data_IF_252835501850
#
_entry.id   IF_252835501850
#
_cell.length_a   1.000
_cell.length_b   1.000
_cell.length_c   1.000
_cell.angle_alpha   90.00
_cell.angle_beta   90.00
_cell.angle_gamma   90.00
#
_symmetry.space_group_name_H-M   'P 1'
#
loop_
_entity.id
_entity.type
_entity.pdbx_description
1 polymer ?
#
# COMPACT_ATOMS: atom_id res chain seq x y z
N UNK A 1 -100.51 -36.76 -35.95
CA UNK A 1 -100.03 -35.06 -35.68
C UNK A 1 -98.99 -35.67 -34.73
N UNK A 2 -97.85 -35.03 -35.60
CA UNK A 2 -96.83 -34.35 -34.96
C UNK A 2 -95.20 -34.37 -36.26
N UNK A 3 -95.33 -32.63 -36.32
CA UNK A 3 -94.30 -32.08 -37.35
C UNK A 3 -92.88 -32.39 -36.47
N UNK A 4 -92.22 -33.45 -37.36
CA UNK A 4 -91.15 -33.00 -37.53
C UNK A 4 -90.03 -31.95 -37.71
N UNK A 5 -89.68 -30.85 -37.39
CA UNK A 5 -89.12 -29.97 -38.04
C UNK A 5 -87.60 -29.77 -38.11
N UNK A 6 -86.76 -30.21 -39.36
CA UNK A 6 -85.63 -30.68 -39.80
C UNK A 6 -84.99 -29.39 -39.57
N UNK A 7 -83.73 -29.25 -38.44
CA UNK A 7 -82.74 -28.38 -38.11
C UNK A 7 -81.34 -28.38 -39.85
N UNK A 8 -81.28 -27.78 -40.39
CA UNK A 8 -80.21 -28.08 -41.05
C UNK A 8 -78.65 -27.30 -40.35
N UNK A 9 -77.65 -29.04 -40.74
CA UNK A 9 -75.99 -28.65 -40.44
C UNK A 9 -75.83 -27.38 -40.68
N UNK A 10 -75.39 -26.68 -39.99
CA UNK A 10 -74.42 -25.76 -40.22
C UNK A 10 -72.88 -26.43 -40.44
N UNK A 11 -72.38 -25.85 -41.72
CA UNK A 11 -70.97 -26.61 -41.98
C UNK A 11 -69.92 -25.35 -41.68
N UNK A 12 -69.13 -25.90 -40.60
CA UNK A 12 -68.21 -25.21 -39.97
C UNK A 12 -67.03 -25.44 -40.93
N UNK A 13 -66.96 -23.93 -41.70
CA UNK A 13 -66.07 -23.83 -42.56
C UNK A 13 -64.33 -24.05 -41.85
N UNK A 14 -63.69 -25.34 -42.41
CA UNK A 14 -62.13 -25.20 -41.46
C UNK A 14 -61.58 -22.99 -41.83
N UNK A 15 -61.24 -23.23 -40.56
CA UNK A 15 -60.07 -21.81 -40.64
C UNK A 15 -58.94 -22.59 -40.76
N UNK A 16 -58.63 -21.73 -42.58
CA UNK A 16 -57.25 -21.87 -42.84
C UNK A 16 -56.22 -21.14 -41.89
N UNK A 17 -55.81 -22.49 -40.65
CA UNK A 17 -54.71 -21.97 -40.03
C UNK A 17 -53.37 -21.44 -40.69
N UNK A 18 -53.19 -20.56 -41.19
CA UNK A 18 -51.88 -19.45 -41.53
C UNK A 18 -51.01 -20.37 -41.36
N UNK A 19 -50.57 -21.34 -42.14
CA UNK A 19 -48.87 -22.28 -41.71
C UNK A 19 -48.01 -21.10 -42.42
N UNK A 20 -47.50 -20.26 -40.89
CA UNK A 20 -46.08 -19.54 -41.39
C UNK A 20 -45.57 -20.75 -42.05
N UNK A 21 -44.73 -20.16 -42.80
CA UNK A 21 -43.53 -21.49 -43.47
C UNK A 21 -42.51 -20.94 -42.95
N UNK A 22 -42.49 -21.84 -41.62
CA UNK A 22 -40.63 -21.93 -41.16
C UNK A 22 -39.62 -21.88 -42.24
N UNK A 23 -39.68 -20.99 -42.47
CA UNK A 23 -37.90 -20.52 -43.69
C UNK A 23 -37.04 -20.78 -42.87
N UNK A 24 -36.26 -21.95 -43.04
CA UNK A 24 -35.21 -22.74 -42.32
C UNK A 24 -33.86 -21.61 -42.93
N UNK A 25 -32.89 -21.19 -41.95
CA UNK A 25 -31.77 -20.80 -42.15
C UNK A 25 -31.27 -21.64 -43.63
N UNK A 26 -30.58 -20.45 -44.65
CA UNK A 26 -29.63 -21.13 -44.97
C UNK A 26 -28.06 -21.70 -44.72
N UNK A 27 -27.04 -22.03 -45.85
CA UNK A 27 -26.09 -22.22 -45.25
C UNK A 27 -25.20 -20.67 -45.46
N UNK A 28 -24.96 -20.56 -46.51
CA UNK A 28 -24.51 -19.11 -46.44
C UNK A 28 -24.96 -17.98 -45.17
N UNK A 29 -26.41 -17.89 -45.15
CA UNK A 29 -26.79 -16.97 -44.03
C UNK A 29 -25.75 -17.64 -42.56
N UNK A 30 -25.82 -18.97 -41.89
CA UNK A 30 -25.30 -19.16 -41.25
C UNK A 30 -23.68 -18.56 -41.24
N UNK A 31 -23.07 -18.84 -42.44
CA UNK A 31 -21.94 -18.64 -42.16
C UNK A 31 -21.11 -17.01 -42.12
N UNK A 32 -22.12 -16.00 -42.87
CA UNK A 32 -22.29 -14.89 -42.35
C UNK A 32 -22.08 -14.62 -41.24
N UNK A 33 -23.13 -15.17 -40.57
CA UNK A 33 -23.51 -14.74 -39.20
C UNK A 33 -22.37 -15.12 -38.05
N UNK A 34 -22.11 -16.45 -38.65
CA UNK A 34 -20.50 -16.89 -37.67
C UNK A 34 -19.31 -15.73 -37.95
N UNK A 35 -19.03 -15.63 -39.37
CA UNK A 35 -18.04 -14.39 -39.66
C UNK A 35 -18.33 -13.08 -38.46
N UNK A 36 -19.65 -12.28 -39.13
CA UNK A 36 -19.87 -11.30 -37.97
C UNK A 36 -19.52 -11.45 -36.75
N UNK A 37 -20.31 -12.27 -36.06
CA UNK A 37 -20.42 -12.99 -34.69
C UNK A 37 -18.56 -12.97 -33.80
N UNK A 38 -17.58 -13.12 -35.00
CA UNK A 38 -16.16 -13.83 -34.22
C UNK A 38 -15.51 -12.84 -34.30
N UNK A 39 -15.84 -11.50 -35.58
CA UNK A 39 -15.92 -10.32 -34.57
C UNK A 39 -16.10 -9.34 -34.01
N UNK A 40 -17.16 -9.58 -34.12
CA UNK A 40 -17.68 -9.12 -32.81
C UNK A 40 -17.08 -9.75 -31.57
N UNK A 41 -17.07 -10.65 -31.44
CA UNK A 41 -16.61 -11.52 -30.26
C UNK A 41 -14.60 -11.07 -29.90
N UNK A 42 -13.90 -10.99 -31.52
CA UNK A 42 -13.23 -10.20 -31.07
C UNK A 42 -13.03 -8.89 -30.49
N UNK A 43 -13.52 -7.95 -31.03
CA UNK A 43 -13.70 -6.73 -30.45
C UNK A 43 -14.05 -6.55 -28.55
N UNK A 44 -14.93 -7.89 -28.37
CA UNK A 44 -15.79 -7.88 -26.81
C UNK A 44 -14.52 -7.92 -26.38
N UNK A 45 -13.56 -9.56 -26.55
CA UNK A 45 -12.47 -9.83 -26.34
C UNK A 45 -11.08 -9.02 -26.15
N UNK A 46 -11.41 -7.82 -26.99
CA UNK A 46 -10.00 -6.78 -26.73
C UNK A 46 -10.19 -5.92 -25.81
N UNK A 47 -11.85 -5.57 -25.74
CA UNK A 47 -11.84 -4.32 -24.53
C UNK A 47 -11.55 -5.46 -22.80
N UNK A 48 -11.80 -6.47 -23.15
CA UNK A 48 -12.37 -6.80 -21.61
C UNK A 48 -10.58 -7.23 -21.30
N UNK A 49 -10.00 -7.76 -22.29
CA UNK A 49 -8.83 -7.50 -21.84
C UNK A 49 -7.69 -6.38 -21.35
N UNK A 50 -8.32 -5.53 -22.21
CA UNK A 50 -7.91 -4.14 -21.59
C UNK A 50 -8.12 -3.54 -20.46
N UNK A 51 -9.66 -3.79 -20.10
CA UNK A 51 -10.17 -3.43 -18.74
C UNK A 51 -9.90 -4.40 -17.88
N UNK A 52 -9.44 -5.96 -17.90
CA UNK A 52 -8.32 -6.51 -16.86
C UNK A 52 -7.16 -5.90 -16.67
N UNK A 53 -6.23 -5.58 -17.37
CA UNK A 53 -5.49 -5.24 -17.38
C UNK A 53 -5.63 -3.81 -16.50
N UNK A 54 -6.59 -2.72 -17.19
CA UNK A 54 -6.63 -1.66 -16.27
C UNK A 54 -6.70 -1.81 -14.52
N UNK A 55 -7.76 -2.87 -14.41
CA UNK A 55 -7.80 -3.13 -12.76
C UNK A 55 -7.19 -3.86 -12.14
N UNK A 56 -6.27 -4.72 -12.46
CA UNK A 56 -4.81 -5.39 -11.76
C UNK A 56 -4.01 -4.32 -11.79
N UNK A 57 -4.26 -3.33 -12.47
CA UNK A 57 -2.69 -2.29 -12.49
C UNK A 57 -3.33 -1.16 -11.39
N UNK A 58 -4.54 -0.98 -11.39
CA UNK A 58 -5.26 -0.11 -9.74
C UNK A 58 -5.32 -1.04 -8.94
N UNK A 59 -5.25 -2.17 -8.70
CA UNK A 59 -5.12 -3.18 -7.58
C UNK A 59 -4.22 -2.99 -6.97
N UNK A 60 -3.15 -2.99 -7.62
CA UNK A 60 -1.61 -3.34 -7.03
C UNK A 60 -1.37 -1.83 -6.79
N UNK A 61 -1.85 -0.61 -7.52
CA UNK A 61 -1.56 0.51 -7.11
C UNK A 61 -1.76 0.79 -5.55
N UNK A 62 -3.43 0.38 -5.10
CA UNK A 62 -3.91 0.74 -3.93
C UNK A 62 -3.44 0.06 -3.27
N UNK A 63 -3.02 -1.64 -2.98
CA UNK A 63 -2.10 -1.96 -2.55
C UNK A 63 -0.82 -1.46 -1.96
N UNK A 64 -0.05 -1.29 -2.60
CA UNK A 64 0.82 -0.24 -2.51
C UNK A 64 0.63 0.82 -1.59
N UNK A 65 -0.08 1.62 -1.70
CA UNK A 65 0.01 3.08 -1.53
C UNK A 65 -0.70 2.82 0.50
N UNK A 66 -1.44 1.37 0.16
CA UNK A 66 -1.88 0.84 1.39
C UNK A 66 -1.05 0.62 2.60
N UNK A 67 0.23 -0.37 1.93
CA UNK A 67 1.23 -0.81 2.43
C UNK A 67 2.03 0.29 3.13
N UNK A 68 2.13 1.25 1.91
CA UNK A 68 3.30 2.47 2.28
C UNK A 68 2.27 3.11 3.97
N UNK A 69 1.34 3.43 3.75
CA UNK A 69 0.59 4.11 4.74
C UNK A 69 0.50 3.43 6.01
N UNK A 70 0.62 1.71 5.85
CA UNK A 70 0.43 1.23 7.49
C UNK A 70 1.89 1.09 7.93
N UNK A 71 2.84 0.90 6.84
CA UNK A 71 4.62 0.96 7.34
C UNK A 71 4.70 2.07 7.68
N UNK A 72 4.56 3.24 7.27
CA UNK A 72 4.44 4.72 8.03
C UNK A 72 4.28 5.10 9.21
N UNK A 73 2.53 4.30 9.53
CA UNK A 73 1.87 4.29 11.04
C UNK A 73 2.40 3.66 11.33
N UNK A 74 3.12 2.40 11.38
CA UNK A 74 3.67 1.21 12.81
C UNK A 74 4.99 2.10 13.13
N UNK A 75 5.86 2.50 12.12
CA UNK A 75 7.07 3.32 12.10
C UNK A 75 6.99 4.81 12.98
N UNK A 76 5.98 5.32 13.02
CA UNK A 76 5.05 6.54 13.59
C UNK A 76 5.07 6.07 15.04
N UNK A 77 4.38 4.88 15.01
CA UNK A 77 3.78 4.41 16.33
C UNK A 77 5.03 3.89 17.17
N UNK A 78 6.09 3.13 16.91
CA UNK A 78 7.31 2.47 17.45
C UNK A 78 7.98 3.65 17.48
N UNK A 79 8.63 4.88 16.72
CA UNK A 79 9.32 5.70 17.13
C UNK A 79 8.58 6.68 18.53
N UNK A 80 7.41 7.14 18.19
CA UNK A 80 6.47 7.41 19.33
C UNK A 80 7.08 6.99 21.11
N UNK A 81 7.16 5.55 20.63
CA UNK A 81 7.31 4.69 21.94
C UNK A 81 8.89 4.56 22.31
N UNK A 82 10.15 5.05 21.30
CA UNK A 82 11.46 5.21 21.53
C UNK A 82 11.24 5.65 23.47
N UNK A 83 11.92 5.37 24.06
CA UNK A 83 12.42 5.48 25.29
C UNK A 83 11.38 5.50 25.98
N UNK A 84 10.12 4.94 25.88
CA UNK A 84 9.58 4.46 26.61
C UNK A 84 10.08 3.30 27.70
N UNK A 85 10.02 3.44 28.95
CA UNK A 85 10.69 3.10 30.24
C UNK A 85 9.54 3.21 31.49
N UNK A 86 9.54 1.85 32.09
CA UNK A 86 8.80 2.44 33.75
C UNK A 86 9.85 2.45 34.42
N UNK A 87 8.75 3.81 35.12
CA UNK A 87 9.30 4.25 36.60
C UNK A 87 9.63 3.74 37.61
N UNK A 88 9.77 2.72 37.70
CA UNK A 88 9.76 1.40 38.81
C UNK A 88 11.01 1.80 39.52
N UNK A 89 10.98 2.33 40.68
CA UNK A 89 12.14 2.76 41.83
C UNK A 89 13.05 1.32 41.82
N UNK A 90 14.35 1.24 40.91
CA UNK A 90 15.50 0.41 41.42
C UNK A 90 15.96 0.58 39.75
N UNK A 91 15.57 0.84 38.52
CA UNK A 91 16.21 1.27 37.56
C UNK A 91 17.33 2.14 37.19
N UNK A 92 18.54 1.71 37.28
CA UNK A 92 19.64 3.05 37.72
C UNK A 92 20.10 3.11 36.39
N UNK A 93 19.96 2.38 35.03
CA UNK A 93 20.58 2.59 34.10
C UNK A 93 19.84 3.61 32.91
N UNK A 94 20.73 4.70 32.43
CA UNK A 94 20.41 5.20 31.50
C UNK A 94 20.62 4.02 30.11
N UNK A 95 19.32 3.85 29.81
CA UNK A 95 20.03 3.39 28.37
C UNK A 95 19.18 4.61 27.17
N UNK A 96 20.29 4.39 26.09
CA UNK A 96 19.80 5.66 25.19
C UNK A 96 18.41 5.19 24.76
N UNK A 97 17.60 6.28 24.73
CA UNK A 97 16.21 5.81 23.53
C UNK A 97 16.54 5.89 22.24
N UNK A 98 17.83 6.30 21.26
CA UNK A 98 17.92 6.48 20.32
C UNK A 98 19.35 5.89 20.36
N UNK A 99 19.71 4.84 19.34
CA UNK A 99 20.72 3.91 19.58
C UNK A 99 21.26 4.61 18.56
N UNK A 100 20.98 4.23 17.00
CA UNK A 100 21.51 4.71 16.01
C UNK A 100 20.62 5.82 15.00
N UNK A 101 20.83 7.18 14.69
CA UNK A 101 20.32 7.96 14.22
C UNK A 101 21.04 8.52 13.06
N UNK A 102 21.02 7.71 11.96
CA UNK A 102 21.34 7.97 10.28
C UNK A 102 20.69 8.02 9.60
N UNK A 103 21.09 8.58 8.31
CA UNK A 103 20.00 9.12 7.42
C UNK A 103 19.51 7.63 6.48
N UNK A 104 19.88 6.66 6.69
CA UNK A 104 19.31 5.28 5.72
C UNK A 104 18.87 4.69 7.22
N UNK A 105 19.57 4.71 8.14
CA UNK A 105 19.30 3.67 9.31
C UNK A 105 18.67 4.42 10.81
N UNK A 106 18.29 3.63 11.36
CA UNK A 106 17.46 4.09 12.99
C UNK A 106 17.41 3.05 13.81
N UNK A 107 17.87 3.16 14.70
CA UNK A 107 17.63 1.79 15.82
C UNK A 107 17.60 2.92 16.92
N UNK A 108 16.20 2.17 17.64
CA UNK A 108 15.75 2.88 19.19
C UNK A 108 15.06 1.61 20.12
N UNK A 109 15.26 1.79 21.48
CA UNK A 109 14.56 0.77 22.43
C UNK A 109 13.53 1.35 23.01
N UNK A 110 12.72 0.35 23.44
CA UNK A 110 10.85 0.59 24.18
C UNK A 110 11.10 -0.27 25.00
N UNK A 111 10.93 -0.19 26.50
CA UNK A 111 10.30 -1.54 27.21
C UNK A 111 8.75 -0.99 27.18
N UNK A 112 8.29 -2.05 26.29
CA UNK A 112 6.78 -2.54 26.10
C UNK A 112 6.54 -2.89 26.93
N UNK A 113 6.73 -3.83 27.71
CA UNK A 113 6.13 -5.17 28.37
C UNK A 113 5.85 -4.91 29.91
N UNK A 114 6.57 -2.94 30.03
CA UNK A 114 7.19 -2.38 31.29
C UNK A 114 7.87 -3.61 32.19
N UNK A 115 8.31 -4.37 32.22
CA UNK A 115 9.36 -5.47 32.93
C UNK A 115 10.29 -4.34 33.66
N UNK A 116 10.78 -3.31 33.11
CA UNK A 116 11.46 -2.82 33.28
C UNK A 116 13.34 -3.27 33.05
N UNK A 117 12.93 -4.06 31.84
CA UNK A 117 14.58 -4.40 31.07
C UNK A 117 14.08 -4.21 29.76
N UNK A 118 14.97 -4.44 29.05
CA UNK A 118 15.03 -4.21 27.45
C UNK A 118 15.48 -5.99 27.02
N UNK A 119 14.67 -6.50 27.30
CA UNK A 119 14.64 -7.98 26.88
C UNK A 119 13.64 -8.36 25.43
N UNK A 120 12.77 -8.48 25.55
CA UNK A 120 11.63 -8.37 24.89
C UNK A 120 11.89 -8.39 23.29
N UNK A 121 11.11 -8.92 22.54
CA UNK A 121 11.53 -9.05 21.05
C UNK A 121 11.21 -8.12 20.06
N UNK A 122 10.07 -6.74 20.66
CA UNK A 122 9.86 -5.78 19.90
C UNK A 122 10.07 -4.45 20.73
N UNK A 123 11.32 -4.68 21.57
CA UNK A 123 11.96 -3.43 22.65
C UNK A 123 13.38 -3.04 22.12
N UNK A 124 13.73 -4.09 20.80
CA UNK A 124 15.41 -3.32 20.25
C UNK A 124 14.38 -3.76 18.74
N UNK A 125 14.29 -1.91 18.35
CA UNK A 125 13.75 -2.09 17.08
C UNK A 125 14.71 -1.14 15.90
N UNK A 126 15.16 -1.66 15.01
CA UNK A 126 16.20 -1.17 13.96
C UNK A 126 15.17 -0.61 12.70
N UNK A 127 15.24 0.17 11.99
CA UNK A 127 14.52 0.30 10.54
C UNK A 127 15.80 0.61 9.58
N UNK A 128 16.12 0.44 8.55
CA UNK A 128 17.18 0.70 7.98
C UNK A 128 16.59 0.06 6.16
N UNK A 129 17.18 0.65 5.21
CA UNK A 129 17.46 0.85 3.99
C UNK A 129 17.96 -0.58 3.76
N UNK A 130 17.79 -1.77 3.13
CA UNK A 130 18.20 -3.16 2.66
C UNK A 130 19.81 -2.62 2.35
N UNK A 131 20.93 -3.01 2.76
CA UNK A 131 22.02 -2.84 2.26
C UNK A 131 22.74 -3.19 0.84
N UNK A 132 21.82 -4.80 0.95
CA UNK A 132 22.18 -5.25 -0.34
C UNK A 132 21.37 -4.60 -1.40
N UNK A 133 19.59 -4.22 -1.43
CA UNK A 133 19.00 -3.76 -2.19
C UNK A 133 18.81 -3.01 -1.58
N UNK A 134 18.90 -1.68 -2.14
CA UNK A 134 18.79 -0.26 -1.19
C UNK A 134 17.05 0.24 -1.46
N UNK A 135 16.61 -0.48 -2.49
CA UNK A 135 15.11 -0.66 -2.75
C UNK A 135 13.99 -1.15 -2.18
N UNK A 136 14.81 -1.94 -0.39
CA UNK A 136 13.64 -2.03 0.13
C UNK A 136 14.16 -1.56 1.73
N UNK A 137 13.19 -1.08 2.37
CA UNK A 137 12.97 -0.94 4.06
C UNK A 137 12.72 -1.89 4.36
N UNK A 138 13.74 -2.41 6.07
CA UNK A 138 13.87 -3.80 6.72
C UNK A 138 13.43 -2.93 8.05
N UNK A 139 12.47 -3.76 8.57
CA UNK A 139 12.38 -4.16 10.16
C UNK A 139 13.30 -5.21 10.97
N UNK A 140 13.96 -4.91 11.72
CA UNK A 140 14.70 -5.62 12.36
C UNK A 140 14.51 -5.77 13.91
N UNK A 141 14.44 -6.91 14.64
CA UNK A 141 14.28 -6.79 15.92
C UNK A 141 14.54 -8.33 16.73
N UNK A 142 14.17 -8.58 17.87
CA UNK A 142 15.00 -9.50 18.27
C UNK A 142 14.20 -11.17 17.57
N UNK A 143 13.25 -11.14 16.74
CA UNK A 143 12.74 -12.42 15.86
C UNK A 143 13.70 -12.48 15.07
N UNK A 144 13.90 -11.07 14.27
CA UNK A 144 14.26 -11.27 12.47
C UNK A 144 14.58 -9.77 11.99
N UNK A 145 15.17 -10.21 10.30
CA UNK A 145 14.66 -9.02 9.74
C UNK A 145 13.76 -9.48 8.87
N UNK A 146 12.36 -8.61 8.55
CA UNK A 146 11.59 -8.34 7.83
C UNK A 146 11.54 -7.56 6.79
N UNK A 147 10.65 -7.74 5.73
CA UNK A 147 10.76 -5.99 4.48
C UNK A 147 9.49 -5.66 4.94
N UNK A 148 9.85 -4.31 4.84
CA UNK A 148 8.70 -3.99 5.76
C UNK A 148 7.77 -2.91 4.58
N UNK A 149 8.83 -2.24 3.36
CA UNK A 149 8.39 -1.78 2.36
C UNK A 149 9.12 -2.41 1.08
N UNK A 150 8.88 -2.21 -0.11
CA UNK A 150 9.35 -2.54 -1.44
C UNK A 150 9.51 -1.17 -2.21
N UNK A 151 10.18 -1.31 -2.80
CA UNK A 151 10.52 -0.14 -4.07
C UNK A 151 10.71 1.57 -3.83
N UNK A 152 11.08 1.60 -3.06
CA UNK A 152 12.05 2.56 -1.84
C UNK A 152 13.01 3.22 -3.11
N UNK A 153 13.15 3.84 -2.98
CA UNK A 153 14.05 5.25 -4.47
C UNK A 153 14.72 6.11 -3.36
N UNK A 154 14.39 6.31 -2.29
CA UNK A 154 14.92 7.42 -1.17
C UNK A 154 16.92 7.26 -1.56
N UNK A 155 17.37 6.19 -1.81
CA UNK A 155 18.94 6.12 -2.14
C UNK A 155 19.41 6.23 -3.46
N UNK A 156 18.05 6.16 -4.61
CA UNK A 156 18.67 6.64 -5.84
C UNK A 156 18.29 7.43 -6.06
N UNK A 157 17.18 9.05 -4.78
CA UNK A 157 17.23 10.11 -5.14
C UNK A 157 18.44 10.53 -4.43
N UNK A 158 19.16 10.03 -3.67
CA UNK A 158 20.10 10.74 -2.70
C UNK A 158 19.37 11.75 -1.58
N UNK A 159 17.95 11.14 -1.46
CA UNK A 159 17.26 11.70 0.12
C UNK A 159 16.92 11.18 0.82
N UNK A 160 17.46 11.57 2.15
CA UNK A 160 17.62 10.87 3.39
C UNK A 160 16.05 10.41 3.95
N UNK A 161 16.15 8.90 4.72
CA UNK A 161 14.91 8.38 4.88
C UNK A 161 14.49 8.50 6.15
N UNK A 162 15.39 9.48 7.04
CA UNK A 162 15.37 10.20 8.45
C UNK A 162 15.68 11.03 8.44
N UNK A 163 15.22 12.26 9.43
CA UNK A 163 15.51 13.20 9.54
C UNK A 163 15.26 13.98 11.16
N UNK A 164 16.10 14.27 12.06
CA UNK A 164 15.98 14.55 13.10
C UNK A 164 16.06 15.96 14.12
N UNK A 165 15.38 16.07 14.41
CA UNK A 165 15.24 17.52 15.05
C UNK A 165 14.90 17.28 16.75
N UNK A 166 15.64 18.39 17.34
CA UNK A 166 15.55 18.68 18.64
C UNK A 166 14.43 19.79 19.27
N UNK A 167 13.48 20.25 18.64
CA UNK A 167 12.38 21.14 18.43
C UNK A 167 11.10 19.95 18.33
N UNK A 168 10.34 20.20 19.08
CA UNK A 168 8.92 19.94 18.47
C UNK A 168 8.31 20.28 17.36
N UNK A 169 7.59 19.33 17.02
CA UNK A 169 6.89 19.51 15.48
C UNK A 169 5.92 20.76 14.91
N UNK A 170 5.48 21.07 15.86
CA UNK A 170 4.37 22.02 16.39
C UNK A 170 5.44 23.68 15.94
N UNK A 171 6.84 23.68 16.41
CA UNK A 171 7.30 24.69 16.77
C UNK A 171 8.66 24.95 15.49
N UNK A 172 8.31 23.99 14.50
CA UNK A 172 8.91 23.82 13.15
C UNK A 172 8.36 24.76 12.21
N UNK A 173 8.29 26.03 12.19
CA UNK A 173 8.13 26.82 11.40
C UNK A 173 8.45 27.35 9.75
N UNK A 174 9.80 26.58 9.86
CA UNK A 174 10.92 26.64 8.49
C UNK A 174 12.06 26.09 8.64
N UNK A 175 12.11 25.14 7.41
CA UNK A 175 13.48 24.27 7.04
C UNK A 175 14.81 25.25 7.65
N UNK A 176 14.82 26.46 7.97
CA UNK A 176 15.94 27.29 8.68
C UNK A 176 15.93 26.67 10.09
N UNK A 177 15.29 25.98 10.91
CA UNK A 177 15.13 25.72 12.14
C UNK A 177 15.48 24.04 12.23
N UNK A 178 16.12 23.80 11.44
CA UNK A 178 16.85 22.36 11.36
C UNK A 178 18.38 22.37 12.08
N UNK A 179 17.52 22.02 13.15
CA UNK A 179 19.18 21.63 13.91
C UNK A 179 19.96 20.61 13.60
N UNK A 180 21.01 21.42 12.73
CA UNK A 180 22.33 20.40 12.06
C UNK A 180 21.45 18.91 11.62
N UNK A 181 21.03 19.37 10.30
CA UNK A 181 20.49 17.95 10.04
C UNK A 181 21.67 16.60 9.75
N UNK A 182 21.41 16.25 11.09
CA UNK A 182 21.86 14.95 11.54
C UNK A 182 21.57 14.08 10.68
N UNK A 183 20.82 14.03 9.58
CA UNK A 183 20.79 13.05 8.24
C UNK A 183 21.39 13.56 6.58
N UNK A 184 21.69 15.05 6.33
CA UNK A 184 21.76 15.24 4.94
C UNK A 184 23.51 15.12 5.00
N UNK A 185 24.35 15.73 6.11
CA UNK A 185 26.28 15.85 5.58
C UNK A 185 26.99 15.29 6.29
N UNK A 186 26.33 14.36 8.10
CA UNK A 186 27.34 13.97 8.57
C UNK A 186 26.15 12.53 9.14
N UNK A 187 25.84 11.51 8.64
CA UNK A 187 25.44 10.53 9.90
C UNK A 187 26.41 10.70 10.63
N UNK A 188 25.01 11.02 12.08
CA UNK A 188 25.70 10.96 13.56
C UNK A 188 27.04 10.21 13.93
N UNK A 189 28.11 10.20 14.21
CA UNK A 189 28.80 9.78 14.74
C UNK A 189 27.96 8.65 15.79
N UNK A 190 28.11 7.14 15.64
CA UNK A 190 27.35 6.71 16.70
C UNK A 190 28.03 6.61 17.68
N UNK A 191 29.11 7.01 18.15
CA UNK A 191 29.81 7.26 19.73
C UNK A 191 29.41 8.72 19.89
N UNK A 192 28.75 9.81 19.08
CA UNK A 192 28.11 11.14 19.83
C UNK A 192 26.35 10.95 20.32
N UNK A 193 26.69 9.76 21.92
CA UNK A 193 25.70 9.66 22.88
C UNK A 193 24.65 10.90 23.10
N UNK A 194 25.33 12.20 23.39
CA UNK A 194 24.99 13.28 24.05
C UNK A 194 23.63 13.97 22.91
N UNK A 195 24.48 14.16 21.67
CA UNK A 195 23.65 14.59 20.68
C UNK A 195 22.43 13.58 20.27
N UNK A 196 21.94 12.11 20.93
CA UNK A 196 21.32 11.70 20.68
C UNK A 196 20.08 11.82 21.41
N UNK A 197 20.24 11.96 22.29
CA UNK A 197 19.85 12.36 23.99
C UNK A 197 18.59 13.82 23.41
N UNK A 198 19.03 14.82 22.49
CA UNK A 198 18.69 15.86 22.07
C UNK A 198 17.34 15.77 21.03
N UNK A 199 17.53 14.50 20.96
CA UNK A 199 16.30 14.55 19.53
C UNK A 199 15.10 14.03 20.25
N UNK A 200 14.36 15.43 19.97
CA UNK A 200 12.71 15.09 20.33
C UNK A 200 12.08 15.08 19.07
N UNK A 201 12.01 14.88 18.27
CA UNK A 201 11.50 14.96 16.65
C UNK A 201 11.83 13.86 15.96
N UNK A 202 11.51 12.79 14.51
CA UNK A 202 11.75 12.63 13.78
C UNK A 202 11.20 12.70 12.66
N UNK A 203 11.56 12.79 11.40
CA UNK A 203 10.83 13.06 10.31
C UNK A 203 11.11 11.62 9.78
N UNK A 204 10.07 11.24 9.15
CA UNK A 204 10.00 10.17 8.19
C UNK A 204 10.22 10.31 6.64
N UNK A 205 11.01 10.25 5.91
CA UNK A 205 10.29 10.42 4.69
C UNK A 205 10.67 9.41 3.22
N UNK A 206 9.31 8.78 3.48
CA UNK A 206 9.72 7.34 2.10
C UNK A 206 9.11 7.99 0.67
N UNK A 207 10.64 7.74 -0.29
CA UNK A 207 9.99 7.86 -1.50
C UNK A 207 9.83 6.55 -1.98
N UNK A 208 8.89 6.26 -3.03
CA UNK A 208 8.31 5.04 -3.63
C UNK A 208 8.35 5.31 -4.81
N UNK A 209 8.22 3.86 -6.11
CA UNK A 209 8.21 3.99 -7.35
C UNK A 209 7.10 2.60 -7.45
N UNK A 210 5.69 3.47 -7.81
CA UNK A 210 4.54 2.52 -8.15
C UNK A 210 4.43 2.65 -9.15
N UNK A 211 3.36 1.29 -9.60
CA UNK A 211 3.00 0.69 -11.17
C UNK A 211 1.93 1.94 -11.18
N UNK A 212 1.84 3.25 -12.51
CA UNK A 212 0.48 3.88 -12.42
C UNK A 212 -0.10 3.18 -13.86
N UNK A 213 -0.67 2.27 -13.77
CA UNK A 213 -0.61 1.50 -15.29
C UNK A 213 -0.37 1.80 -16.74
N UNK A 214 -1.25 2.52 -17.76
CA UNK A 214 -0.56 2.67 -18.59
C UNK A 214 0.91 3.69 -18.83
N UNK A 215 1.08 4.69 -17.97
CA UNK A 215 1.91 5.54 -17.73
C UNK A 215 3.06 5.15 -17.22
N UNK A 216 3.29 4.02 -16.89
CA UNK A 216 4.26 3.45 -16.40
C UNK A 216 4.61 3.17 -15.12
N UNK A 217 5.84 3.77 -14.29
CA UNK A 217 6.00 4.53 -12.86
C UNK A 217 6.02 5.33 -12.39
N UNK A 218 5.31 5.86 -11.41
CA UNK A 218 4.93 7.33 -10.78
C UNK A 218 5.73 7.05 -9.42
N UNK A 219 6.91 8.32 -9.12
CA UNK A 219 7.24 8.78 -7.84
C UNK A 219 6.46 8.64 -7.27
N UNK A 220 6.28 8.93 -5.19
CA UNK A 220 5.31 9.28 -4.44
C UNK A 220 6.35 9.43 -3.44
N UNK A 221 5.79 10.68 -2.70
CA UNK A 221 6.77 10.87 -0.89
C UNK A 221 5.61 10.61 0.05
N UNK A 222 5.86 9.73 1.06
CA UNK A 222 5.10 9.93 2.36
C UNK A 222 6.12 10.32 2.84
N UNK A 223 5.82 11.40 3.84
CA UNK A 223 6.25 12.00 4.74
C UNK A 223 5.73 12.34 5.76
N UNK A 224 5.94 12.21 7.52
CA UNK A 224 5.19 12.20 8.47
C UNK A 224 6.44 12.66 9.80
N UNK A 225 6.08 13.39 10.45
CA UNK A 225 6.76 14.11 12.00
C UNK A 225 6.62 13.46 13.21
N UNK A 226 7.09 12.78 13.82
CA UNK A 226 6.96 11.99 15.02
C UNK A 226 7.81 12.80 15.68
N UNK A 227 7.22 12.81 17.42
CA UNK A 227 7.64 13.29 18.38
C UNK A 227 7.89 11.90 19.68
N UNK A 228 9.45 11.95 19.43
CA UNK A 228 9.37 10.77 20.51
C UNK A 228 9.10 11.29 21.83
N UNK A 229 8.84 10.11 22.79
CA UNK A 229 8.39 10.43 24.06
C UNK A 229 9.25 10.68 25.12
N UNK A 230 9.75 11.61 25.19
CA UNK A 230 10.50 11.91 26.57
C UNK A 230 10.23 12.05 27.62
#
# INVERSE_FOLDING_TARGET
MKNLISMPLKSTAGSDADRTRDRGFTLVELLVAMAIASIVMAAIFSVYAALTRSYTAQNAYADVQQAVRASVDIMAEDIMMAGLRDRWEGYSGNLPQILTAGSEEMSFTSDRDMDGTINGNSENLTYRLNPTNKRQLLITDALGTEVLIDNVINNDLGVPLFRYFSESPDDLKDDKDLIKDYGYANPMDADDEAQREDISTVEIAIWVEEPAGREGMVQRTYTTRVRCRN
#
